data_IF_141052181677
#
_entry.id   IF_141052181677
#
_cell.length_a   1.000
_cell.length_b   1.000
_cell.length_c   1.000
_cell.angle_alpha   90.00
_cell.angle_beta   90.00
_cell.angle_gamma   90.00
#
_symmetry.space_group_name_H-M   'P 1'
#
loop_
_entity.id
_entity.type
_entity.pdbx_description
1 polymer ?
#
# COMPACT_ATOMS: atom_id res chain seq x y z
N UNK A 1 -28.50 0.67 16.60
CA UNK A 1 -27.34 1.46 17.45
C UNK A 1 -27.20 0.90 18.54
N UNK A 2 -25.92 0.39 19.60
CA UNK A 2 -26.01 0.32 20.94
C UNK A 2 -26.71 1.36 21.95
N UNK A 3 -27.02 0.92 23.21
CA UNK A 3 -27.60 1.60 23.90
C UNK A 3 -26.65 2.57 24.88
N UNK A 4 -27.39 3.61 25.36
CA UNK A 4 -26.35 4.18 26.37
C UNK A 4 -26.16 3.40 27.51
N UNK A 5 -25.12 3.15 27.62
CA UNK A 5 -24.11 2.23 28.35
C UNK A 5 -23.55 0.73 27.97
N UNK A 6 -23.90 0.36 26.83
CA UNK A 6 -23.04 -0.59 26.22
C UNK A 6 -21.70 -0.19 25.86
N UNK A 7 -20.47 -0.42 26.07
CA UNK A 7 -19.35 0.02 25.14
C UNK A 7 -19.47 0.12 23.49
N UNK A 8 -19.73 1.03 22.89
CA UNK A 8 -20.10 1.10 21.49
C UNK A 8 -18.86 0.48 20.66
N UNK A 9 -19.46 -0.66 19.72
CA UNK A 9 -18.88 -0.99 19.00
C UNK A 9 -17.66 -1.86 19.46
N UNK A 10 -17.78 -3.29 18.65
CA UNK A 10 -16.62 -4.35 18.62
C UNK A 10 -15.19 -3.60 18.79
N UNK A 11 -14.50 -3.01 20.00
CA UNK A 11 -13.17 -2.71 19.73
C UNK A 11 -12.24 -4.15 20.16
N UNK A 12 -12.18 -4.70 19.09
CA UNK A 12 -11.54 -5.56 19.04
C UNK A 12 -10.37 -5.38 19.94
N UNK A 13 -10.26 -5.78 21.70
CA UNK A 13 -8.85 -5.32 22.42
C UNK A 13 -7.33 -6.58 22.07
N UNK A 14 -7.97 -7.47 21.11
CA UNK A 14 -7.34 -8.26 20.77
C UNK A 14 -6.61 -7.87 19.06
N UNK A 15 -6.23 -6.81 19.06
CA UNK A 15 -5.58 -5.84 17.82
C UNK A 15 -3.89 -6.70 17.50
N UNK A 16 -3.92 -7.38 18.50
CA UNK A 16 -2.48 -8.93 18.58
C UNK A 16 -3.00 -9.55 17.61
N UNK A 17 -4.14 -10.36 17.51
CA UNK A 17 -4.29 -11.23 16.68
C UNK A 17 -5.52 -10.64 15.16
N UNK A 18 -5.51 -9.62 14.75
CA UNK A 18 -6.09 -9.30 13.55
C UNK A 18 -5.09 -9.36 13.26
N UNK A 19 -5.12 -9.95 11.36
CA UNK A 19 -4.00 -9.49 10.38
C UNK A 19 -3.61 -8.88 10.29
N UNK A 20 -2.00 -8.33 9.99
CA UNK A 20 -1.61 -7.33 9.75
C UNK A 20 -2.25 -6.75 8.23
N UNK A 21 -2.43 -5.00 8.56
CA UNK A 21 -3.23 -4.31 7.07
C UNK A 21 -1.87 -4.96 5.97
N UNK A 22 -2.42 -5.03 4.73
CA UNK A 22 -1.97 -5.54 3.53
C UNK A 22 -1.13 -4.42 3.51
N UNK A 23 0.46 -4.82 2.67
CA UNK A 23 1.44 -4.11 1.94
C UNK A 23 0.63 -3.36 0.94
N UNK A 24 0.86 -2.24 0.22
CA UNK A 24 0.40 -1.75 -0.81
C UNK A 24 1.21 -0.57 -1.23
N UNK A 25 1.37 -0.93 -2.74
CA UNK A 25 2.59 -0.15 -3.61
C UNK A 25 1.51 0.77 -4.46
N UNK A 26 1.49 2.04 -4.04
CA UNK A 26 1.05 3.19 -4.16
C UNK A 26 2.13 3.61 -5.97
N UNK A 27 1.23 4.74 -6.85
CA UNK A 27 2.42 4.74 -7.90
C UNK A 27 1.32 5.62 -8.34
N UNK A 28 1.83 7.32 -8.67
CA UNK A 28 1.40 7.85 -9.53
C UNK A 28 2.01 9.04 -10.81
N UNK A 29 1.85 9.42 -11.40
CA UNK A 29 2.23 9.90 -12.70
C UNK A 29 1.62 11.70 -13.52
N UNK A 30 2.68 12.23 -13.79
CA UNK A 30 2.67 13.41 -14.30
C UNK A 30 2.16 13.65 -15.75
N UNK A 31 1.57 14.22 -16.42
CA UNK A 31 1.37 14.10 -18.04
C UNK A 31 2.01 15.79 -18.08
N UNK A 32 2.47 15.62 -19.53
CA UNK A 32 2.41 17.20 -20.30
C UNK A 32 1.73 16.73 -21.11
N UNK A 33 0.29 17.71 -21.26
CA UNK A 33 -0.82 17.85 -22.53
C UNK A 33 -0.55 18.90 -23.35
N UNK A 34 -0.19 18.24 -24.38
CA UNK A 34 -0.03 18.89 -25.71
C UNK A 34 -1.45 18.75 -26.99
N UNK A 35 -1.74 19.83 -27.17
CA UNK A 35 -2.29 20.45 -28.02
C UNK A 35 -2.10 19.78 -29.63
N UNK A 36 -3.03 18.64 -30.00
CA UNK A 36 -2.69 18.29 -31.40
C UNK A 36 -3.25 19.03 -32.54
N UNK A 37 -2.60 19.47 -33.49
CA UNK A 37 -3.10 20.44 -34.50
C UNK A 37 -3.03 19.56 -36.20
N UNK A 38 -4.11 19.25 -36.71
CA UNK A 38 -4.25 18.87 -37.83
C UNK A 38 -4.02 17.35 -37.82
N UNK A 39 -4.69 16.37 -36.59
CA UNK A 39 -4.78 15.58 -37.02
C UNK A 39 -5.91 15.20 -36.63
N UNK A 40 -6.87 14.52 -37.59
CA UNK A 40 -8.45 14.36 -37.41
C UNK A 40 -8.86 13.13 -36.30
N UNK A 41 -9.67 13.50 -35.72
CA UNK A 41 -10.29 12.89 -34.95
C UNK A 41 -9.06 12.55 -33.23
N UNK A 42 -8.16 13.41 -32.69
CA UNK A 42 -7.49 13.74 -31.56
C UNK A 42 -6.69 14.72 -31.55
N UNK A 43 -7.61 15.53 -30.01
CA UNK A 43 -7.55 16.46 -29.71
C UNK A 43 -6.06 17.15 -29.20
N UNK A 44 -5.37 15.95 -28.19
CA UNK A 44 -4.43 16.52 -27.66
C UNK A 44 -3.74 15.25 -27.18
N UNK A 45 -2.16 15.38 -26.86
CA UNK A 45 -1.00 14.03 -26.81
C UNK A 45 -0.83 14.09 -24.84
N UNK A 46 -0.84 13.26 -24.62
CA UNK A 46 -0.25 12.78 -23.06
C UNK A 46 0.93 12.13 -23.10
N UNK A 47 1.53 13.14 -22.54
CA UNK A 47 3.13 12.74 -22.48
C UNK A 47 3.93 12.41 -20.90
N UNK A 48 3.78 11.60 -20.29
CA UNK A 48 4.41 11.32 -19.02
C UNK A 48 5.66 12.02 -18.91
N UNK A 49 5.82 12.58 -17.83
CA UNK A 49 7.11 13.49 -17.54
C UNK A 49 7.47 13.26 -15.91
N UNK A 50 7.15 12.51 -15.35
CA UNK A 50 6.75 12.01 -13.99
C UNK A 50 6.63 10.73 -13.40
N UNK A 51 6.96 10.48 -12.42
CA UNK A 51 6.44 9.17 -11.64
C UNK A 51 7.17 9.46 -10.43
N UNK A 52 5.89 8.90 -9.25
CA UNK A 52 6.45 8.27 -7.72
C UNK A 52 5.65 7.32 -7.89
N UNK A 53 6.43 6.42 -7.01
CA UNK A 53 6.13 5.01 -6.23
C UNK A 53 6.81 4.78 -5.42
N UNK A 54 5.99 4.16 -4.27
CA UNK A 54 5.91 3.62 -3.09
C UNK A 54 5.33 2.51 -2.50
N UNK A 55 6.16 2.04 -1.60
CA UNK A 55 5.33 0.74 -0.65
C UNK A 55 4.99 1.52 0.85
N UNK A 56 3.25 1.36 1.01
CA UNK A 56 2.84 1.65 2.07
C UNK A 56 2.98 0.05 3.11
N UNK A 57 3.54 0.11 4.38
CA UNK A 57 3.35 -0.77 5.31
C UNK A 57 2.07 -0.87 5.46
N UNK A 58 2.09 -2.00 6.44
CA UNK A 58 1.20 -2.42 7.45
C UNK A 58 0.95 -1.31 8.48
N UNK A 59 1.28 -0.30 8.71
CA UNK A 59 1.05 0.38 9.93
C UNK A 59 0.03 1.84 9.12
N UNK A 60 0.18 1.18 7.83
CA UNK A 60 -0.39 3.26 6.68
C UNK A 60 0.68 3.44 6.47
N UNK A 61 1.95 3.54 7.26
CA UNK A 61 3.24 4.33 6.81
C UNK A 61 4.04 4.01 5.51
N UNK A 62 4.51 4.80 5.00
CA UNK A 62 5.79 5.12 4.01
C UNK A 62 6.65 4.26 4.60
N UNK A 63 7.28 3.24 3.32
CA UNK A 63 8.16 2.31 3.84
C UNK A 63 9.91 3.14 3.58
N UNK A 64 10.02 4.00 2.47
CA UNK A 64 11.00 5.19 2.28
C UNK A 64 10.22 6.09 2.23
N UNK A 65 10.94 7.26 1.88
CA UNK A 65 10.82 8.66 1.12
C UNK A 65 10.53 8.49 0.28
N UNK A 66 9.31 9.33 -0.35
CA UNK A 66 9.00 9.33 -2.05
C UNK A 66 9.88 9.86 -2.89
N UNK A 67 10.45 9.14 -3.97
CA UNK A 67 11.15 9.29 -4.64
C UNK A 67 10.33 10.21 -6.12
N UNK A 68 10.79 11.34 -6.57
CA UNK A 68 10.12 11.61 -7.77
C UNK A 68 11.00 11.48 -9.23
N UNK A 69 10.68 10.78 -10.30
CA UNK A 69 11.33 10.66 -11.20
C UNK A 69 10.87 11.25 -12.56
N UNK A 70 11.83 12.34 -12.84
CA UNK A 70 11.24 13.36 -14.04
C UNK A 70 12.17 13.40 -15.24
N UNK A 71 11.68 12.72 -16.05
CA UNK A 71 12.29 12.78 -17.33
C UNK A 71 11.49 11.62 -18.63
N UNK A 72 12.13 11.95 -19.69
CA UNK A 72 10.89 11.46 -20.89
C UNK A 72 10.69 10.10 -20.79
N UNK A 73 11.45 9.22 -19.91
CA UNK A 73 11.21 7.79 -20.48
C UNK A 73 10.73 7.91 -18.89
N UNK A 74 9.52 8.60 -18.36
CA UNK A 74 9.29 8.15 -17.06
C UNK A 74 8.23 6.91 -16.76
N UNK A 75 7.61 6.24 -17.93
CA UNK A 75 7.13 5.47 -18.01
C UNK A 75 8.12 3.87 -17.60
N UNK A 76 9.11 4.26 -18.31
CA UNK A 76 9.94 2.96 -18.43
C UNK A 76 10.34 2.69 -17.05
N UNK A 77 10.89 3.79 -16.52
CA UNK A 77 11.58 4.06 -15.24
C UNK A 77 10.79 3.73 -14.42
N UNK A 78 8.77 4.19 -13.88
CA UNK A 78 7.99 3.37 -13.33
C UNK A 78 8.19 1.93 -13.54
N UNK A 79 7.72 1.49 -14.82
CA UNK A 79 7.21 -0.04 -14.48
C UNK A 79 8.80 -0.87 -14.11
N UNK A 80 10.10 -0.34 -14.20
CA UNK A 80 11.35 -0.75 -13.50
C UNK A 80 11.28 -0.75 -12.06
N UNK A 81 10.83 0.59 -11.87
CA UNK A 81 10.42 0.74 -9.98
C UNK A 81 9.69 -0.49 -9.58
N UNK A 82 8.62 -0.57 -10.44
CA UNK A 82 7.32 -0.98 -9.61
C UNK A 82 7.88 -2.82 -9.69
N UNK A 83 8.36 -3.02 -10.80
CA UNK A 83 9.21 -4.65 -10.68
C UNK A 83 10.10 -4.51 -9.83
N UNK A 84 10.89 -3.78 -9.39
CA UNK A 84 11.59 -4.07 -8.30
C UNK A 84 10.84 -3.75 -6.99
N UNK A 85 9.95 -2.61 -6.94
CA UNK A 85 9.66 -2.61 -5.54
C UNK A 85 8.42 -4.24 -5.05
N UNK A 86 7.46 -4.70 -5.67
CA UNK A 86 7.13 -6.10 -6.07
C UNK A 86 8.30 -6.99 -5.70
N UNK A 87 9.44 -7.31 -6.02
CA UNK A 87 10.77 -8.41 -5.51
C UNK A 87 11.03 -7.71 -3.94
N UNK A 88 11.25 -6.20 -4.07
CA UNK A 88 10.92 -6.30 -2.34
C UNK A 88 9.96 -6.62 -1.71
N UNK A 89 8.67 -6.50 -2.07
CA UNK A 89 7.20 -7.00 -1.49
C UNK A 89 7.58 -8.67 -1.01
N UNK A 90 7.45 -9.36 -2.18
CA UNK A 90 7.56 -10.67 -1.77
C UNK A 90 8.71 -11.09 -1.06
N UNK A 91 10.09 -10.62 -1.11
CA UNK A 91 10.87 -11.04 0.04
C UNK A 91 10.09 -10.50 1.77
N UNK A 92 9.65 -9.75 1.70
CA UNK A 92 9.31 -9.45 3.17
C UNK A 92 7.99 -10.42 3.00
N UNK A 93 6.96 -10.40 2.34
CA UNK A 93 6.14 -11.59 2.02
C UNK A 93 6.32 -13.04 2.69
N UNK A 94 7.82 -13.25 2.29
CA UNK A 94 8.32 -14.60 2.26
C UNK A 94 8.81 -15.05 3.73
N UNK A 95 9.09 -13.48 4.48
CA UNK A 95 9.76 -13.58 5.67
C UNK A 95 8.42 -14.45 7.04
N UNK A 96 8.88 -15.17 7.20
CA UNK A 96 8.13 -16.25 8.02
C UNK A 96 8.48 -15.28 9.56
N UNK A 97 7.38 -14.69 10.20
CA UNK A 97 7.61 -14.16 11.30
C UNK A 97 7.60 -14.48 12.34
N UNK A 98 7.76 -15.68 13.16
CA UNK A 98 6.65 -16.21 13.98
C UNK A 98 6.12 -15.65 15.46
N UNK A 99 5.03 -16.08 15.77
CA UNK A 99 3.80 -15.23 16.24
C UNK A 99 4.25 -15.09 17.66
N UNK A 100 5.26 -14.08 18.39
CA UNK A 100 5.51 -14.12 19.58
C UNK A 100 4.53 -14.45 20.38
N UNK A 101 3.65 -15.39 20.90
CA UNK A 101 2.75 -15.22 22.26
C UNK A 101 3.24 -15.88 23.36
N UNK A 102 2.57 -14.80 24.31
CA UNK A 102 3.03 -15.20 26.08
C UNK A 102 2.06 -16.24 26.19
N UNK A 103 2.17 -17.03 27.30
CA UNK A 103 1.50 -17.72 28.10
C UNK A 103 0.04 -16.77 28.22
N UNK A 104 -0.25 -15.96 28.65
CA UNK A 104 -1.46 -15.20 28.83
C UNK A 104 -2.10 -15.09 27.34
N UNK A 105 -1.36 -14.71 26.26
CA UNK A 105 -2.26 -14.58 24.99
C UNK A 105 -3.03 -15.52 24.75
N UNK A 106 -1.93 -17.20 24.73
CA UNK A 106 -2.74 -18.49 24.45
C UNK A 106 -4.22 -18.52 25.77
N UNK A 107 -3.74 -18.55 26.61
CA UNK A 107 -5.16 -18.31 27.65
C UNK A 107 -6.03 -17.50 27.18
N UNK A 108 -6.00 -16.17 27.15
CA UNK A 108 -7.09 -15.29 26.34
C UNK A 108 -7.17 -16.12 24.91
N UNK A 109 -6.66 -16.75 24.16
CA UNK A 109 -7.02 -16.74 22.77
C UNK A 109 -7.84 -18.26 23.48
N UNK A 110 -7.44 -18.81 23.81
CA UNK A 110 -8.54 -20.40 24.37
C UNK A 110 -10.22 -19.61 25.24
N UNK A 111 -9.87 -19.06 25.76
CA UNK A 111 -11.02 -18.24 26.46
C UNK A 111 -12.11 -17.99 25.14
N UNK A 112 -11.51 -17.21 24.12
CA UNK A 112 -12.31 -16.35 23.50
C UNK A 112 -13.25 -17.52 22.34
N UNK A 113 -13.20 -18.42 22.01
CA UNK A 113 -13.41 -19.50 21.25
C UNK A 113 -14.43 -20.22 21.25
N UNK A 114 -14.79 -20.28 22.91
CA UNK A 114 -15.99 -20.77 23.93
C UNK A 114 -17.14 -20.02 24.22
#
# INVERSE_FOLDING_TARGET
MPDPGEESVLESKQRKLSQPLPYAVYGEFEAVVEQLQNIPDKIASLNPCCNADQIIGPNGLPQKPVVVYRGVDAVDDFIRSIVKEKDILAAKLHTIIPMHMTTRDLEEFQKGTH
#
